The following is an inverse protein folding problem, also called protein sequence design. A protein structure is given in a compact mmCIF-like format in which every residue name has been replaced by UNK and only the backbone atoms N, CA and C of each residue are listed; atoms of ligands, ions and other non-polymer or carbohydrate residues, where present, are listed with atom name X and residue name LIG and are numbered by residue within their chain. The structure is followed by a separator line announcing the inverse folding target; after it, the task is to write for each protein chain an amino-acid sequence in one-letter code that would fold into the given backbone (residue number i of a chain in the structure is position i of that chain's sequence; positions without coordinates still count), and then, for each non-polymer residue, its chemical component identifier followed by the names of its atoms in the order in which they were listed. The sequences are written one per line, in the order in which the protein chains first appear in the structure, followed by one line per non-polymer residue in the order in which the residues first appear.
data_IF_613507117627
#
_entry.id   IF_613507117627
#
_cell.length_a   1.000
_cell.length_b   1.000
_cell.length_c   1.000
_cell.angle_alpha   90.00
_cell.angle_beta   90.00
_cell.angle_gamma   90.00
#
_symmetry.space_group_name_H-M   'P 1'
#
loop_
_entity.id
_entity.type
_entity.pdbx_description
1 polymer ?
#
# COMPACT_ATOMS: atom_id res chain seq x y z
N UNK A 1 24.33 -9.54 -22.04
CA UNK A 1 24.24 -10.30 -21.05
C UNK A 1 24.79 -9.38 -20.23
N UNK A 2 22.95 -8.52 -19.07
CA UNK A 2 22.74 -7.89 -18.50
C UNK A 2 23.39 -8.06 -17.07
N UNK A 3 24.28 -7.49 -16.55
CA UNK A 3 24.82 -7.93 -15.04
C UNK A 3 23.66 -7.91 -14.21
N UNK A 4 23.03 -8.88 -13.46
CA UNK A 4 22.48 -8.60 -12.51
C UNK A 4 23.09 -7.42 -11.54
N UNK A 5 22.54 -6.25 -11.25
CA UNK A 5 23.47 -5.38 -10.36
C UNK A 5 23.35 -6.15 -9.20
N UNK A 6 24.27 -6.34 -8.12
CA UNK A 6 24.58 -7.15 -6.45
C UNK A 6 24.06 -5.82 -5.42
N UNK A 7 22.72 -6.05 -5.74
CA UNK A 7 21.70 -5.10 -4.21
C UNK A 7 22.19 -5.82 -3.41
N UNK A 8 22.97 -5.31 -2.53
CA UNK A 8 24.19 -5.01 -1.38
C UNK A 8 22.56 -5.77 -0.27
N UNK A 9 23.03 -7.29 0.09
CA UNK A 9 22.18 -7.86 1.15
C UNK A 9 21.47 -6.89 1.90
N UNK A 10 22.78 -6.27 2.96
CA UNK A 10 21.65 -4.93 3.74
C UNK A 10 20.88 -4.13 3.78
N UNK A 11 21.39 -3.67 1.98
CA UNK A 11 20.15 -2.83 1.64
C UNK A 11 18.56 -3.59 1.76
N UNK A 12 18.72 -4.37 1.44
CA UNK A 12 17.72 -5.27 1.04
C UNK A 12 16.83 -5.75 2.41
N UNK A 13 17.47 -5.85 3.32
CA UNK A 13 17.15 -6.26 4.52
C UNK A 13 16.32 -5.14 5.56
N UNK A 14 17.50 -3.66 5.09
CA UNK A 14 16.70 -2.71 5.75
C UNK A 14 15.76 -1.99 4.71
N UNK A 15 15.07 -2.28 3.48
CA UNK A 15 13.97 -2.11 2.89
C UNK A 15 12.78 -2.99 3.35
N UNK A 16 13.21 -3.85 3.79
CA UNK A 16 12.03 -4.80 4.22
C UNK A 16 11.55 -4.65 5.40
N UNK A 17 12.39 -4.26 6.28
CA UNK A 17 12.49 -3.82 7.54
C UNK A 17 11.32 -2.16 7.39
N UNK A 18 11.92 -1.25 6.71
CA UNK A 18 11.18 0.07 6.80
C UNK A 18 9.70 -0.50 6.02
N UNK A 19 9.69 -1.11 5.23
CA UNK A 19 8.38 -1.35 4.62
C UNK A 19 7.37 -2.13 5.81
N UNK A 20 7.93 -3.21 6.38
CA UNK A 20 7.15 -3.83 7.70
C UNK A 20 6.70 -2.73 8.77
N UNK A 21 7.69 -1.62 9.51
CA UNK A 21 7.28 -0.45 10.42
C UNK A 21 6.36 0.24 9.43
N UNK A 22 6.60 0.69 8.36
CA UNK A 22 5.27 1.20 7.67
C UNK A 22 4.07 0.89 7.73
N UNK A 23 4.15 -0.42 7.13
CA UNK A 23 2.53 -1.33 7.31
C UNK A 23 1.89 -1.39 8.42
N UNK A 24 2.76 -1.25 9.59
CA UNK A 24 2.23 -1.64 10.90
C UNK A 24 1.89 -0.39 11.40
N UNK A 25 2.76 0.69 11.00
CA UNK A 25 1.59 1.87 11.54
C UNK A 25 1.03 2.38 10.81
N UNK A 26 0.63 2.17 9.42
CA UNK A 26 -0.58 2.80 8.03
C UNK A 26 -1.82 1.97 8.68
N UNK A 27 -1.93 0.49 9.15
CA UNK A 27 -3.02 -0.85 9.91
C UNK A 27 -3.32 -0.48 11.28
N UNK A 28 -2.44 0.65 11.50
CA UNK A 28 -2.68 0.70 12.92
C UNK A 28 -3.82 2.23 13.19
N UNK A 29 -2.68 3.31 12.22
CA UNK A 29 -3.62 4.53 11.74
C UNK A 29 -5.42 4.23 11.17
N UNK A 30 -5.17 3.51 10.31
CA UNK A 30 -6.39 3.26 9.46
C UNK A 30 -7.67 2.36 10.57
N UNK A 31 -6.64 1.29 11.26
CA UNK A 31 -7.80 0.92 12.01
C UNK A 31 -9.01 2.08 13.37
N UNK A 32 -7.85 3.05 13.55
CA UNK A 32 -7.91 3.88 14.20
C UNK A 32 -9.15 4.65 13.12
N UNK A 33 -8.58 5.04 12.48
CA UNK A 33 -9.48 5.94 11.65
C UNK A 33 -10.93 5.31 11.11
N UNK A 34 -11.00 4.28 10.86
CA UNK A 34 -12.06 3.39 10.41
C UNK A 34 -12.83 3.49 11.73
N UNK A 35 -12.96 3.06 13.05
CA UNK A 35 -13.32 3.33 14.14
C UNK A 35 -13.89 4.20 14.18
N UNK A 36 -13.27 5.53 14.83
CA UNK A 36 -13.75 6.91 14.57
C UNK A 36 -15.15 7.64 13.60
N UNK A 37 -14.50 7.26 12.08
CA UNK A 37 -15.57 7.08 10.99
C UNK A 37 -16.70 6.34 11.25
N UNK A 38 -16.72 4.84 11.92
CA UNK A 38 -18.19 4.56 12.25
C UNK A 38 -18.63 4.59 13.51
N UNK A 39 -18.14 5.39 14.44
CA UNK A 39 -18.61 6.20 15.56
C UNK A 39 -19.10 7.57 14.98
N UNK A 40 -18.70 8.10 14.24
CA UNK A 40 -19.17 9.76 13.78
C UNK A 40 -20.42 9.02 12.53
N UNK A 41 -20.34 8.35 12.05
CA UNK A 41 -21.34 7.92 11.28
C UNK A 41 -22.56 6.97 12.10
N UNK A 42 -22.14 6.46 13.24
CA UNK A 42 -23.69 5.55 13.55
C UNK A 42 -24.01 6.83 14.59
N UNK A 43 -23.64 7.90 15.00
CA UNK A 43 -23.59 9.07 15.59
C UNK A 43 -24.53 9.98 15.09
N UNK A 44 -24.71 9.60 13.43
CA UNK A 44 -25.08 10.96 12.45
C UNK A 44 -24.54 12.25 12.21
N UNK A 45 -23.18 12.19 13.01
CA UNK A 45 -21.77 13.41 12.63
C UNK A 45 -21.45 13.50 11.40
N UNK A 46 -21.25 12.34 10.80
CA UNK A 46 -21.35 12.34 9.18
C UNK A 46 -22.14 11.48 7.87
N UNK A 47 -22.00 11.90 7.17
CA UNK A 47 -22.50 10.83 6.22
C UNK A 47 -21.91 11.20 4.99
N UNK A 48 -20.48 11.40 4.44
CA UNK A 48 -19.51 11.50 4.05
C UNK A 48 -19.07 9.47 3.70
N UNK A 49 -18.51 9.59 2.19
CA UNK A 49 -17.89 8.55 2.75
C UNK A 49 -16.60 8.51 3.16
N UNK A 50 -15.67 7.46 3.62
CA UNK A 50 -14.61 7.35 4.66
C UNK A 50 -13.51 8.28 4.06
N UNK A 51 -13.46 8.23 2.59
CA UNK A 51 -12.28 8.88 2.04
C UNK A 51 -12.59 10.26 1.94
N UNK A 52 -13.66 10.64 2.20
CA UNK A 52 -13.97 12.50 2.06
C UNK A 52 -13.05 12.24 3.75
N UNK A 53 -14.07 11.52 4.46
CA UNK A 53 -13.79 12.23 5.92
C UNK A 53 -12.69 12.12 6.66
N UNK A 54 -11.93 10.78 5.89
CA UNK A 54 -10.39 10.41 6.89
C UNK A 54 -9.73 11.92 6.32
N UNK A 55 -9.25 12.02 5.11
CA UNK A 55 -8.21 13.37 4.54
C UNK A 55 -8.78 14.00 5.42
N UNK A 56 -10.10 14.84 6.06
CA UNK A 56 -10.18 16.23 6.71
C UNK A 56 -9.56 15.76 7.95
N UNK A 57 -10.30 14.31 8.77
CA UNK A 57 -10.08 14.14 10.09
C UNK A 57 -8.98 13.77 10.65
N UNK A 58 -8.29 12.81 9.53
CA UNK A 58 -7.22 12.24 10.21
C UNK A 58 -5.80 12.75 8.51
N UNK A 59 -5.82 13.71 9.02
CA UNK A 59 -4.66 13.65 7.86
C UNK A 59 -2.78 12.69 8.49
N UNK A 60 -2.84 11.93 9.71
CA UNK A 60 -2.01 11.47 9.78
C UNK A 60 -2.24 9.85 9.30
N UNK A 61 -3.51 9.76 8.93
CA UNK A 61 -3.28 8.54 8.08
C UNK A 61 -3.44 8.53 6.45
N UNK A 62 -3.55 9.69 5.96
CA UNK A 62 -2.82 10.26 4.56
C UNK A 62 -1.16 10.22 4.47
N UNK A 63 -0.68 10.57 5.95
CA UNK A 63 0.92 10.78 6.06
C UNK A 63 1.34 9.38 5.49
N UNK A 64 0.83 8.15 6.67
CA UNK A 64 1.11 6.99 7.09
C UNK A 64 0.82 5.91 5.10
N UNK A 65 -0.17 6.46 4.73
CA UNK A 65 -0.94 5.64 3.83
C UNK A 65 0.30 6.10 2.30
N UNK A 66 0.68 7.27 2.13
CA UNK A 66 1.60 7.75 1.26
C UNK A 66 3.32 7.01 1.64
N UNK A 67 3.40 7.32 3.26
CA UNK A 67 4.90 6.72 3.30
C UNK A 67 4.48 5.23 2.81
N UNK A 68 3.90 4.13 3.25
CA UNK A 68 3.75 2.62 3.04
C UNK A 68 4.24 2.55 1.51
N UNK A 69 3.34 3.53 0.59
CA UNK A 69 3.18 3.16 -0.65
C UNK A 69 4.75 3.80 -0.99
N UNK A 70 5.51 4.68 -0.66
CA UNK A 70 6.74 5.00 -0.94
C UNK A 70 7.91 3.91 -0.76
N UNK A 71 7.93 3.12 0.85
CA UNK A 71 8.32 2.04 0.88
C UNK A 71 8.45 0.81 0.32
N UNK A 72 6.61 0.39 -0.19
CA UNK A 72 6.47 -0.77 -1.53
C UNK A 72 6.95 -0.24 -2.22
N UNK A 73 7.61 1.36 -3.23
CA UNK A 73 8.11 0.87 -4.45
C UNK A 73 9.19 0.90 -4.43
N UNK A 74 10.09 1.39 -3.03
CA UNK A 74 11.73 0.80 -2.87
C UNK A 74 11.67 -0.61 -3.02
N UNK A 75 11.08 -1.19 -2.34
CA UNK A 75 10.88 -3.26 -2.16
C UNK A 75 10.70 -3.30 -3.72
N UNK A 76 9.71 -3.08 -4.47
CA UNK A 76 9.29 -3.13 -5.63
C UNK A 76 10.25 -2.95 -6.63
N UNK A 77 10.95 -1.92 -6.43
CA UNK A 77 12.21 -1.57 -7.31
C UNK A 77 13.40 -2.66 -6.30
N UNK A 78 13.82 -2.95 -5.73
CA UNK A 78 14.79 -3.80 -5.07
C UNK A 78 14.64 -5.27 -5.35
N UNK A 79 13.32 -5.58 -5.19
CA UNK A 79 12.95 -6.93 -6.22
C UNK A 79 13.36 -6.89 -7.76
N UNK A 80 12.53 -5.83 -8.38
CA UNK A 80 13.27 -6.07 -9.67
C UNK A 80 14.93 -5.88 -10.05
N UNK A 81 15.89 -5.12 -9.24
CA UNK A 81 17.03 -5.00 -9.15
C UNK A 81 17.49 -6.44 -9.33
N UNK A 82 16.95 -6.76 -8.30
CA UNK A 82 17.76 -8.56 -7.76
C UNK A 82 17.10 -9.60 -8.57
N UNK A 83 16.04 -9.37 -9.36
CA UNK A 83 15.01 -10.71 -10.23
C UNK A 83 14.52 -10.33 -11.12
N UNK A 84 15.06 -9.48 -11.83
CA UNK A 84 14.78 -8.86 -13.25
C UNK A 84 13.64 -8.54 -13.94
N UNK A 85 13.51 -8.86 -15.18
CA UNK A 85 12.09 -9.34 -15.69
C UNK A 85 10.94 -10.61 -15.37
N UNK A 86 11.56 -11.21 -14.34
CA UNK A 86 11.07 -12.62 -14.47
C UNK A 86 9.72 -11.90 -13.15
N UNK A 87 10.46 -10.75 -12.39
CA UNK A 87 10.00 -10.64 -11.06
C UNK A 87 8.74 -9.48 -11.41
N UNK A 88 9.01 -8.56 -12.63
CA UNK A 88 8.54 -8.43 -13.16
C UNK A 88 6.88 -8.04 -13.98
N UNK A 89 7.38 -9.57 -14.86
CA UNK A 89 6.28 -10.42 -15.14
C UNK A 89 4.88 -11.09 -14.31
N UNK A 90 5.68 -11.75 -13.29
CA UNK A 90 4.89 -11.91 -12.28
C UNK A 90 4.09 -10.90 -11.36
N UNK A 91 4.59 -9.59 -11.02
CA UNK A 91 4.24 -8.42 -10.73
C UNK A 91 3.15 -8.07 -11.16
N UNK A 92 2.77 -7.75 -12.43
CA UNK A 92 1.99 -7.01 -13.51
C UNK A 92 0.74 -8.30 -13.48
N UNK A 93 1.34 -9.76 -13.51
CA UNK A 93 0.11 -10.70 -13.48
C UNK A 93 -0.71 -10.89 -12.50
N UNK A 94 -0.25 -10.97 -11.23
CA UNK A 94 -0.86 -11.00 -9.48
C UNK A 94 -1.66 -9.46 -9.81
N UNK A 95 -0.79 -8.53 -10.11
CA UNK A 95 -1.93 -7.29 -10.35
C UNK A 95 -3.10 -7.15 -11.54
N UNK A 96 -3.32 -7.97 -12.17
CA UNK A 96 -4.14 -7.96 -13.13
C UNK A 96 -5.08 -8.95 -12.71
N UNK A 97 -4.85 -9.99 -11.67
CA UNK A 97 -5.21 -10.48 -11.55
C UNK A 97 -5.95 -10.41 -9.94
N UNK A 98 -5.21 -10.22 -9.64
CA UNK A 98 -6.31 -8.52 -8.35
C UNK A 98 -7.26 -7.84 -8.97
N UNK A 99 -7.10 -6.97 -9.57
CA UNK A 99 -7.99 -6.49 -10.15
C UNK A 99 -9.42 -7.24 -11.12
N UNK A 100 -8.92 -8.31 -12.11
CA UNK A 100 -10.31 -8.91 -12.20
C UNK A 100 -10.89 -9.52 -10.93
N UNK A 101 -10.11 -10.06 -10.05
CA UNK A 101 -11.05 -10.59 -8.79
C UNK A 101 -12.03 -9.68 -8.09
N UNK A 102 -11.86 -8.51 -7.88
CA UNK A 102 -11.49 -6.98 -7.39
C UNK A 102 -13.26 -6.84 -8.59
N UNK A 103 -13.06 -6.98 -9.59
CA UNK A 103 -14.13 -6.37 -10.53
C UNK A 103 -15.06 -7.40 -10.83
N UNK A 104 -14.96 -8.57 -10.50
CA UNK A 104 -15.80 -9.74 -10.57
C UNK A 104 -16.49 -9.49 -8.93
N UNK A 105 -16.01 -9.32 -8.16
CA UNK A 105 -16.82 -8.95 -6.32
C UNK A 105 -17.19 -7.18 -6.53
N UNK A 106 -17.72 -6.77 -7.62
CA UNK A 106 -18.17 -4.99 -7.55
C UNK A 106 -16.99 -3.96 -7.41
N UNK A 107 -16.15 -4.57 -6.97
CA UNK A 107 -15.34 -3.17 -6.50
C UNK A 107 -14.28 -2.64 -7.61
N UNK A 108 -13.94 -1.47 -7.76
CA UNK A 108 -12.79 -0.92 -9.21
C UNK A 108 -11.50 -0.12 -8.01
N UNK A 109 -10.86 -1.39 -8.31
CA UNK A 109 -9.44 -0.52 -7.96
C UNK A 109 -9.05 0.86 -8.98
N UNK A 110 -8.54 1.77 -8.11
CA UNK A 110 -7.99 2.93 -8.64
C UNK A 110 -6.75 2.25 -9.15
N UNK A 111 -6.14 2.31 -10.27
CA UNK A 111 -5.15 2.10 -10.51
C UNK A 111 -4.05 3.47 -10.88
N UNK A 112 -3.37 3.61 -9.53
CA UNK A 112 -2.45 5.05 -9.81
C UNK A 112 -1.09 4.45 -10.97
#
# INVERSE_FOLDING_TARGET
MLAATDVPFDASQMRKKNYQDALSKFESDDKEARKNYNEEKDEGFTSDKFETWVTQNRPSWGVSKKTLQGRSDELTQTAMAAFGLAYQEKLEKDKSDFSKAAFQAGHYPEFI
#
